data_IF_641334417624
#
_entry.id   IF_641334417624
#
_cell.length_a   1.000
_cell.length_b   1.000
_cell.length_c   1.000
_cell.angle_alpha   90.00
_cell.angle_beta   90.00
_cell.angle_gamma   90.00
#
_symmetry.space_group_name_H-M   'P 1'
#
loop_
_entity.id
_entity.type
_entity.pdbx_description
1 polymer ?
#
# COMPACT_ATOMS: atom_id res chain seq x y z
N UNK A 1 -1.31 -54.96 -11.00
CA UNK A 1 -1.97 -54.11 -10.76
C UNK A 1 -3.47 -53.90 -11.92
N UNK A 2 -4.42 -53.41 -11.53
CA UNK A 2 -5.10 -52.81 -12.41
C UNK A 2 -4.77 -51.21 -13.32
N UNK A 3 -5.25 -51.33 -14.78
CA UNK A 3 -5.20 -50.21 -15.31
C UNK A 3 -5.80 -49.40 -15.00
N UNK A 4 -7.13 -49.18 -14.55
CA UNK A 4 -7.75 -48.10 -14.08
C UNK A 4 -7.41 -47.66 -12.47
N UNK A 5 -6.65 -48.46 -12.03
CA UNK A 5 -5.96 -47.92 -10.65
C UNK A 5 -4.94 -47.43 -11.05
N UNK A 6 -4.51 -47.49 -11.76
CA UNK A 6 -3.78 -46.66 -12.27
C UNK A 6 -3.70 -45.26 -12.49
N UNK A 7 -4.41 -45.45 -13.74
CA UNK A 7 -5.29 -44.17 -14.21
C UNK A 7 -5.77 -43.10 -12.94
N UNK A 8 -7.02 -43.65 -11.89
CA UNK A 8 -7.29 -42.78 -11.03
C UNK A 8 -5.86 -42.28 -9.83
N UNK A 9 -5.07 -43.21 -9.84
CA UNK A 9 -3.46 -42.69 -9.10
C UNK A 9 -2.81 -41.42 -9.67
N UNK A 10 -2.88 -41.25 -11.05
CA UNK A 10 -2.18 -40.37 -12.03
C UNK A 10 -3.19 -39.40 -12.20
N UNK A 11 -4.50 -39.13 -12.07
CA UNK A 11 -6.22 -38.79 -12.04
C UNK A 11 -5.53 -37.25 -10.47
N UNK A 12 -5.28 -38.40 -9.49
CA UNK A 12 -5.31 -37.93 -8.37
C UNK A 12 -4.61 -36.74 -7.74
N UNK A 13 -3.21 -37.61 -8.75
CA UNK A 13 -1.76 -36.85 -8.79
C UNK A 13 -1.75 -35.09 -9.46
N UNK A 14 -2.26 -35.43 -10.61
CA UNK A 14 -2.73 -34.03 -10.97
C UNK A 14 -3.55 -33.51 -10.80
N UNK A 15 -4.59 -33.72 -10.28
CA UNK A 15 -5.39 -32.79 -9.34
C UNK A 15 -4.55 -32.02 -8.03
N UNK A 16 -3.93 -33.02 -7.01
CA UNK A 16 -3.21 -32.24 -5.85
C UNK A 16 -2.24 -30.99 -6.83
N UNK A 17 -1.41 -31.14 -7.83
CA UNK A 17 -0.41 -30.56 -8.43
C UNK A 17 -1.36 -29.27 -8.82
N UNK A 18 -2.56 -29.12 -9.26
CA UNK A 18 -3.12 -28.23 -9.55
C UNK A 18 -3.88 -27.47 -9.03
N UNK A 19 -3.81 -28.06 -7.67
CA UNK A 19 -4.17 -26.91 -6.45
C UNK A 19 -3.24 -26.88 -5.45
N UNK A 20 -2.18 -26.99 -5.57
CA UNK A 20 -0.98 -26.67 -4.99
C UNK A 20 -0.42 -25.31 -5.74
N UNK A 21 -0.56 -25.68 -7.39
CA UNK A 21 -0.07 -24.89 -7.59
C UNK A 21 -0.83 -23.33 -8.00
N UNK A 22 -2.50 -23.56 -8.01
CA UNK A 22 -3.21 -22.36 -7.37
C UNK A 22 -2.95 -21.36 -6.18
N UNK A 23 -2.67 -22.52 -5.03
CA UNK A 23 -2.24 -22.00 -4.19
C UNK A 23 -1.23 -20.77 -4.39
N UNK A 24 0.25 -21.05 -4.71
CA UNK A 24 0.99 -20.45 -4.90
C UNK A 24 0.81 -18.87 -5.92
N UNK A 25 -0.02 -19.11 -6.57
CA UNK A 25 -0.20 -18.25 -7.57
C UNK A 25 -0.81 -16.76 -6.84
N UNK A 26 -1.74 -17.12 -5.74
CA UNK A 26 -2.16 -16.43 -4.79
C UNK A 26 -1.80 -15.50 -4.27
N UNK A 27 -0.40 -16.36 -3.58
CA UNK A 27 0.40 -15.32 -2.36
C UNK A 27 1.51 -14.47 -3.50
N UNK A 28 1.92 -14.97 -4.85
CA UNK A 28 2.39 -14.40 -5.62
C UNK A 28 1.53 -13.36 -6.16
N UNK A 29 0.58 -12.75 -6.96
CA UNK A 29 0.12 -11.68 -6.38
C UNK A 29 -0.66 -10.59 -5.73
N UNK A 30 -0.21 -11.33 -4.41
CA UNK A 30 -0.31 -10.82 -2.92
C UNK A 30 0.38 -9.67 -2.60
N UNK A 31 1.73 -10.19 -2.81
CA UNK A 31 3.41 -10.10 -2.59
C UNK A 31 2.95 -9.11 -3.76
N UNK A 32 3.34 -9.02 -5.13
CA UNK A 32 2.81 -7.92 -6.20
C UNK A 32 1.96 -6.76 -5.91
N UNK A 33 0.91 -7.05 -5.50
CA UNK A 33 0.30 -5.51 -4.53
C UNK A 33 0.72 -5.16 -3.65
N UNK A 34 1.60 -5.77 -2.73
CA UNK A 34 1.69 -5.27 -1.39
C UNK A 34 3.04 -4.38 -1.62
N UNK A 35 4.16 -5.21 -2.43
CA UNK A 35 5.18 -4.01 -2.64
C UNK A 35 4.62 -2.60 -3.60
N UNK A 36 3.70 -2.84 -4.24
CA UNK A 36 3.85 -1.82 -4.75
C UNK A 36 2.72 -0.72 -4.49
N UNK A 37 1.80 -1.04 -3.46
CA UNK A 37 1.64 -0.20 -2.39
C UNK A 37 2.66 0.24 -1.40
N UNK A 38 3.51 -0.44 -1.09
CA UNK A 38 4.61 -0.15 0.00
C UNK A 38 5.48 1.15 -1.12
N UNK A 39 5.70 0.68 -1.80
CA UNK A 39 6.63 1.94 -3.23
C UNK A 39 6.09 3.18 -3.22
N UNK A 40 4.47 3.14 -3.72
CA UNK A 40 3.91 4.34 -3.73
C UNK A 40 3.96 4.79 -2.56
N UNK A 41 3.77 4.62 -1.18
CA UNK A 41 3.69 5.01 0.07
C UNK A 41 4.54 5.59 0.23
N UNK A 42 5.88 5.01 0.39
CA UNK A 42 6.94 6.11 0.37
C UNK A 42 7.53 7.10 -0.37
N UNK A 43 7.38 6.69 -1.84
CA UNK A 43 7.36 7.40 -2.61
C UNK A 43 6.08 9.18 -2.61
N UNK A 44 4.84 8.69 -2.02
CA UNK A 44 4.51 9.68 -1.77
C UNK A 44 4.89 10.51 -0.22
N UNK A 45 5.09 9.94 0.48
CA UNK A 45 5.40 10.50 1.73
C UNK A 45 6.93 11.18 1.66
N UNK A 46 7.95 10.69 0.27
CA UNK A 46 8.92 11.77 0.05
C UNK A 46 8.62 13.02 -0.44
N UNK A 47 7.78 13.07 -1.55
CA UNK A 47 7.21 14.02 -2.12
C UNK A 47 6.58 14.74 -1.11
N UNK A 48 6.16 14.68 0.09
CA UNK A 48 4.82 15.26 1.12
C UNK A 48 6.37 16.11 1.89
N UNK A 49 7.31 15.54 2.36
CA UNK A 49 8.44 15.62 2.73
C UNK A 49 9.27 16.88 2.02
N UNK A 50 9.52 16.49 1.03
CA UNK A 50 10.09 17.53 -0.15
C UNK A 50 9.18 18.92 -0.24
N UNK A 51 8.07 18.60 -0.35
CA UNK A 51 7.16 20.62 -0.54
C UNK A 51 7.21 20.91 0.49
N UNK A 52 7.46 19.98 2.23
CA UNK A 52 7.43 20.56 3.20
C UNK A 52 9.18 21.24 3.53
N UNK A 53 9.68 20.92 2.86
CA UNK A 53 11.03 21.36 2.66
C UNK A 53 12.07 20.50 4.05
N UNK A 54 11.74 19.28 4.22
CA UNK A 54 12.60 18.41 5.51
C UNK A 54 13.87 18.27 4.47
N UNK A 55 14.98 18.71 5.22
CA UNK A 55 16.35 18.63 4.14
C UNK A 55 16.21 16.48 4.06
N UNK A 56 17.14 16.52 2.97
CA UNK A 56 17.28 14.91 2.89
C UNK A 56 17.49 14.35 3.95
N UNK A 57 18.74 14.81 4.58
CA UNK A 57 18.66 13.59 5.68
C UNK A 57 18.07 13.46 6.57
N UNK A 58 16.56 13.67 6.71
CA UNK A 58 15.45 13.96 7.49
C UNK A 58 14.35 13.43 7.04
N UNK A 59 14.28 13.16 5.70
CA UNK A 59 13.25 12.39 4.70
C UNK A 59 13.41 10.38 5.64
N UNK A 60 11.99 10.38 5.47
CA UNK A 60 11.41 8.92 6.05
C UNK A 60 10.88 7.93 4.90
N UNK A 61 10.53 8.96 3.89
CA UNK A 61 9.90 8.25 2.82
C UNK A 61 11.29 7.66 1.68
N UNK A 62 11.03 7.10 0.64
CA UNK A 62 12.09 6.85 -0.60
C UNK A 62 11.74 7.73 -1.66
N UNK A 63 12.53 8.05 -2.67
CA UNK A 63 12.08 8.54 -3.71
C UNK A 63 11.69 7.88 -4.82
N UNK A 64 11.12 8.27 -5.94
CA UNK A 64 10.89 7.37 -6.59
C UNK A 64 12.06 6.82 -7.70
N UNK A 65 12.42 5.57 -7.29
CA UNK A 65 13.69 5.41 -7.76
C UNK A 65 13.50 4.68 -8.80
N UNK A 66 12.52 4.00 -9.41
CA UNK A 66 12.37 2.91 -10.31
C UNK A 66 11.39 4.29 -11.64
N UNK A 67 11.24 5.56 -11.36
CA UNK A 67 10.41 6.55 -12.32
C UNK A 67 9.05 6.15 -12.45
N UNK A 68 8.24 5.14 -11.58
CA UNK A 68 7.07 4.40 -12.11
C UNK A 68 5.82 5.19 -11.18
N UNK A 69 6.55 5.87 -10.36
CA UNK A 69 5.49 6.54 -9.33
C UNK A 69 4.35 7.52 -9.97
N UNK A 70 4.59 7.94 -10.87
CA UNK A 70 3.17 8.91 -11.91
C UNK A 70 2.15 8.22 -12.21
N UNK A 71 2.82 6.97 -13.66
CA UNK A 71 2.02 5.87 -13.90
C UNK A 71 1.62 4.69 -12.95
N UNK A 72 1.65 4.30 -12.25
CA UNK A 72 1.65 3.20 -10.96
C UNK A 72 1.20 2.97 -9.57
N UNK A 73 1.08 4.77 -9.08
CA UNK A 73 0.50 5.07 -7.89
C UNK A 73 -0.79 5.88 -8.05
N UNK A 74 -2.08 5.37 -8.28
CA UNK A 74 -2.89 6.20 -8.46
C UNK A 74 -3.36 6.60 -7.01
N UNK A 75 -4.08 8.67 -7.36
CA UNK A 75 -3.81 9.18 -5.92
C UNK A 75 -3.06 9.44 -5.11
N UNK A 76 -1.91 8.75 -4.96
CA UNK A 76 -1.20 9.22 -3.89
C UNK A 76 -0.27 10.84 -4.39
N UNK A 77 -1.06 11.52 -3.82
CA UNK A 77 -0.67 13.11 -4.16
C UNK A 77 0.07 13.37 -2.82
N UNK A 78 1.16 14.30 -2.57
CA UNK A 78 1.52 14.61 -1.43
C UNK A 78 0.88 15.21 -0.30
N UNK A 79 0.74 14.44 0.94
CA UNK A 79 -0.51 15.05 1.82
C UNK A 79 -0.09 16.60 1.75
N UNK A 80 -1.01 17.67 1.79
CA UNK A 80 -0.94 18.56 2.21
C UNK A 80 0.67 19.21 2.79
N UNK A 81 0.78 20.55 3.22
CA UNK A 81 2.16 20.65 3.85
C UNK A 81 1.66 20.55 5.73
N UNK A 82 2.68 20.00 6.23
CA UNK A 82 2.66 20.09 7.52
C UNK A 82 2.02 21.00 8.25
N UNK A 83 1.39 21.44 8.74
CA UNK A 83 1.49 22.66 9.56
C UNK A 83 1.72 22.29 10.48
N UNK A 84 2.84 23.40 10.33
CA UNK A 84 4.38 23.28 11.90
C UNK A 84 3.56 23.78 12.92
N UNK A 85 3.30 22.23 13.84
CA UNK A 85 3.04 21.75 15.24
C UNK A 85 3.78 22.55 16.38
N UNK A 86 4.72 23.80 15.84
CA UNK A 86 4.98 24.95 16.66
C UNK A 86 4.20 26.17 16.88
N UNK A 87 3.07 25.99 16.43
CA UNK A 87 2.27 26.94 17.36
C UNK A 87 0.75 26.08 17.70
N UNK A 88 1.22 25.49 19.19
CA UNK A 88 -0.25 25.10 19.90
C UNK A 88 -1.06 26.33 19.90
N UNK A 89 -2.19 25.39 18.85
CA UNK A 89 -3.35 26.81 19.03
C UNK A 89 -3.75 26.68 20.61
N UNK A 90 -3.24 27.75 20.70
CA UNK A 90 -4.06 29.10 22.35
C UNK A 90 -5.15 29.30 21.11
N UNK A 91 -6.18 28.54 20.36
CA UNK A 91 -7.13 29.47 19.54
C UNK A 91 -8.19 29.68 21.51
N UNK A 92 -7.94 30.73 22.16
CA UNK A 92 -9.14 30.98 23.03
C UNK A 92 -10.48 31.27 21.75
N UNK A 93 -11.34 30.52 21.94
CA UNK A 93 -12.06 30.84 21.02
C UNK A 93 -13.25 30.56 21.63
N UNK A 94 -14.60 31.18 22.52
CA UNK A 94 -15.94 30.91 22.72
C UNK A 94 -16.59 30.13 22.20
N UNK A 95 -16.65 29.04 22.76
CA UNK A 95 -18.23 27.97 22.63
C UNK A 95 -18.93 28.59 21.76
N UNK A 96 -18.81 28.13 20.61
CA UNK A 96 -20.70 27.85 19.52
C UNK A 96 -20.38 26.79 18.64
N UNK A 97 -20.90 25.54 18.63
CA UNK A 97 -21.07 24.81 17.71
C UNK A 97 -20.48 24.59 16.27
N UNK A 98 -19.77 23.27 16.20
CA UNK A 98 -19.54 22.03 15.20
C UNK A 98 -18.74 20.80 15.57
N UNK A 99 -19.61 19.75 15.62
CA UNK A 99 -18.91 18.29 15.87
C UNK A 99 -18.32 17.92 14.71
N UNK A 100 -17.16 17.90 14.93
CA UNK A 100 -16.27 17.19 13.22
C UNK A 100 -16.90 16.32 12.68
N UNK A 101 -17.38 16.07 11.51
CA UNK A 101 -18.04 15.21 10.57
C UNK A 101 -16.28 14.31 10.28
N UNK A 102 -16.46 12.85 11.07
CA UNK A 102 -15.34 11.92 10.76
C UNK A 102 -15.53 11.76 9.49
N UNK A 103 -14.98 11.80 8.52
CA UNK A 103 -14.97 11.18 7.49
C UNK A 103 -14.39 10.45 6.84
N UNK A 104 -14.73 9.02 7.40
CA UNK A 104 -14.19 7.60 7.19
C UNK A 104 -14.85 6.79 6.29
N UNK A 105 -14.33 6.15 5.24
CA UNK A 105 -14.91 5.27 4.55
C UNK A 105 -14.39 5.90 3.04
N UNK A 106 -13.95 5.07 2.14
CA UNK A 106 -13.79 3.39 1.74
C UNK A 106 -12.31 3.92 1.51
#
# INVERSE_FOLDING_TARGET
MSNQATKLLWAAFLFVALVVMGQLSKGEAQEQSDWLISYCTDAAVWQAEEARGVPLNQRTGQPDYRGIAEEHCPGMRPAAPAVKSRERIVYSYPDYAQPPVQLVQF
#
